data_IF_200375867089
#
_entry.id   IF_200375867089
#
_cell.length_a   1.000
_cell.length_b   1.000
_cell.length_c   1.000
_cell.angle_alpha   90.00
_cell.angle_beta   90.00
_cell.angle_gamma   90.00
#
_symmetry.space_group_name_H-M   'P 1'
#
loop_
_entity.id
_entity.type
_entity.pdbx_description
1 polymer ?
#
# COMPACT_ATOMS: atom_id res chain seq x y z
N UNK A 1 -11.31 15.04 2.23
CA UNK A 1 -12.33 15.08 0.87
C UNK A 1 -11.47 13.96 -0.49
N UNK A 2 -10.75 12.99 -0.69
CA UNK A 2 -10.12 12.16 -1.02
C UNK A 2 -10.15 11.54 -1.95
N UNK A 3 -11.44 10.75 -1.27
CA UNK A 3 -12.20 9.62 -1.30
C UNK A 3 -12.91 9.52 -2.67
N UNK A 4 -13.08 10.28 -3.61
CA UNK A 4 -14.00 9.12 -4.72
C UNK A 4 -12.54 8.85 -5.84
N UNK A 5 -11.27 9.37 -6.17
CA UNK A 5 -10.36 9.40 -7.00
C UNK A 5 -9.96 7.93 -6.21
N UNK A 6 -9.27 7.85 -5.11
CA UNK A 6 -8.98 6.80 -4.36
C UNK A 6 -9.71 5.84 -4.34
N UNK A 7 -10.97 5.67 -3.93
CA UNK A 7 -12.06 4.46 -4.38
C UNK A 7 -11.81 4.05 -5.76
N UNK A 8 -11.72 4.90 -6.59
CA UNK A 8 -12.04 4.34 -8.29
C UNK A 8 -10.41 3.65 -8.47
N UNK A 9 -9.76 4.18 -7.88
CA UNK A 9 -8.03 3.62 -8.40
C UNK A 9 -7.72 2.15 -7.39
N UNK A 10 -8.05 2.11 -6.50
CA UNK A 10 -8.80 0.97 -4.96
C UNK A 10 -9.64 -0.51 -6.18
N UNK A 11 -10.58 -0.02 -6.59
CA UNK A 11 -11.66 -0.40 -6.93
C UNK A 11 -12.05 -0.10 -8.43
N UNK A 12 -10.88 -0.70 -9.52
CA UNK A 12 -10.69 -0.59 -10.77
C UNK A 12 -11.82 -1.54 -11.18
N UNK A 13 -12.61 -0.82 -12.31
CA UNK A 13 -13.18 -1.77 -12.97
C UNK A 13 -12.60 -2.82 -13.83
N UNK A 14 -12.47 -3.99 -14.72
CA UNK A 14 -11.50 -4.87 -15.21
C UNK A 14 -11.25 -4.55 -16.56
N UNK A 15 -12.38 -3.71 -16.92
CA UNK A 15 -12.40 -2.59 -18.21
C UNK A 15 -12.89 -1.65 -18.69
N UNK A 16 -12.67 -1.10 -19.58
CA UNK A 16 -12.69 0.69 -20.14
C UNK A 16 -14.08 1.34 -19.83
N UNK A 17 -15.11 0.02 -19.55
CA UNK A 17 -16.66 0.36 -19.47
C UNK A 17 -17.69 -0.11 -20.46
N UNK A 18 -16.94 -0.66 -21.44
CA UNK A 18 -17.35 -0.70 -22.75
C UNK A 18 -17.74 -2.45 -23.14
N UNK A 19 -17.50 -2.93 -22.14
CA UNK A 19 -17.99 -4.44 -20.93
C UNK A 19 -18.77 -4.70 -20.34
N UNK A 20 -20.13 -3.68 -20.87
CA UNK A 20 -20.88 -3.39 -19.39
C UNK A 20 -21.26 -4.92 -18.81
N UNK A 21 -21.74 -6.03 -19.21
CA UNK A 21 -21.83 -7.19 -18.58
C UNK A 21 -20.48 -7.60 -17.34
N UNK A 22 -19.85 -7.98 -18.05
CA UNK A 22 -18.23 -7.55 -17.13
C UNK A 22 -18.28 -6.95 -16.25
N UNK A 23 -18.14 -5.29 -16.15
CA UNK A 23 -18.32 -4.54 -15.31
C UNK A 23 -19.38 -5.37 -14.05
N UNK A 24 -20.90 -4.99 -14.91
CA UNK A 24 -21.94 -5.56 -13.69
C UNK A 24 -21.57 -6.72 -12.87
N UNK A 25 -20.71 -7.92 -13.25
CA UNK A 25 -20.59 -8.96 -12.51
C UNK A 25 -19.11 -8.86 -11.97
N UNK A 26 -18.34 -7.98 -12.21
CA UNK A 26 -17.18 -7.33 -11.34
C UNK A 26 -17.54 -6.79 -10.14
N UNK A 27 -18.78 -6.15 -10.41
CA UNK A 27 -19.30 -4.99 -9.46
C UNK A 27 -19.87 -6.12 -8.47
N UNK A 28 -20.51 -6.65 -8.67
CA UNK A 28 -21.81 -7.44 -8.04
C UNK A 28 -21.04 -8.45 -6.97
N UNK A 29 -19.89 -9.35 -7.95
CA UNK A 29 -19.33 -10.25 -7.04
C UNK A 29 -17.87 -9.85 -6.63
N UNK A 30 -16.81 -8.93 -7.25
CA UNK A 30 -15.39 -9.15 -6.97
C UNK A 30 -15.31 -7.81 -6.07
N UNK A 31 -15.56 -6.38 -6.66
CA UNK A 31 -15.56 -5.55 -5.69
C UNK A 31 -16.00 -5.96 -4.20
N UNK A 32 -17.06 -6.38 -3.72
CA UNK A 32 -17.53 -6.09 -2.12
C UNK A 32 -16.44 -7.23 -1.61
N UNK A 33 -15.86 -8.24 -2.05
CA UNK A 33 -15.13 -9.27 -1.66
C UNK A 33 -13.34 -8.51 -1.56
N UNK A 34 -12.87 -7.43 -2.72
CA UNK A 34 -11.66 -6.93 -2.78
C UNK A 34 -12.10 -6.18 -1.59
N UNK A 35 -13.16 -5.07 -1.40
CA UNK A 35 -13.29 -4.51 -0.01
C UNK A 35 -12.75 -5.26 1.37
N UNK A 36 -13.61 -6.21 1.16
CA UNK A 36 -13.55 -7.32 2.74
C UNK A 36 -11.86 -7.41 2.74
N UNK A 37 -11.08 -8.05 1.75
CA UNK A 37 -9.66 -8.06 1.71
C UNK A 37 -8.84 -6.61 2.08
N UNK A 38 -9.16 -5.62 1.47
CA UNK A 38 -8.54 -4.40 2.06
C UNK A 38 -8.64 -4.05 3.75
N UNK A 39 -9.87 -4.08 4.11
CA UNK A 39 -10.04 -3.42 5.10
C UNK A 39 -9.76 -4.63 6.12
N UNK A 40 -9.68 -6.24 6.21
CA UNK A 40 -9.09 -7.01 6.80
C UNK A 40 -7.29 -6.41 6.98
N UNK A 41 -7.09 -6.29 5.25
CA UNK A 41 -5.51 -6.24 5.76
C UNK A 41 -4.73 -5.01 6.33
N UNK A 42 -6.21 -4.07 6.17
CA UNK A 42 -5.59 -3.09 7.21
C UNK A 42 -5.91 -2.99 8.83
N UNK A 43 -6.67 -3.64 9.42
CA UNK A 43 -6.92 -4.48 10.48
C UNK A 43 -5.87 -4.93 10.96
N UNK A 44 -5.59 -5.93 10.44
CA UNK A 44 -4.06 -6.75 10.21
C UNK A 44 -2.66 -5.41 10.95
N UNK A 45 -2.61 -4.64 9.96
CA UNK A 45 -1.46 -4.10 9.86
C UNK A 45 -2.33 -3.20 11.04
N UNK A 46 -3.01 -2.53 11.49
CA UNK A 46 -3.41 -1.19 12.77
C UNK A 46 -2.89 -2.23 14.07
N UNK A 47 -3.24 -3.69 14.01
CA UNK A 47 -3.02 -4.78 14.93
C UNK A 47 -1.54 -4.44 15.47
N UNK A 48 -0.82 -4.95 14.12
CA UNK A 48 -0.02 -5.21 14.16
C UNK A 48 0.96 -3.88 14.82
N UNK A 49 0.99 -2.67 14.53
CA UNK A 49 1.42 -1.18 14.53
C UNK A 49 1.01 -1.14 15.66
N UNK A 50 0.14 -1.34 17.11
CA UNK A 50 0.21 -1.26 18.76
C UNK A 50 0.71 -1.68 18.99
N UNK A 51 2.21 -2.62 18.96
CA UNK A 51 3.44 -2.48 19.15
C UNK A 51 4.00 -1.66 19.52
N UNK A 52 4.07 -0.42 18.61
CA UNK A 52 5.05 0.80 18.54
C UNK A 52 4.53 1.77 19.78
N UNK A 53 3.64 1.20 20.67
CA UNK A 53 3.21 1.79 22.11
C UNK A 53 3.90 3.42 22.21
N UNK A 54 3.22 4.23 21.66
CA UNK A 54 3.30 5.75 21.67
C UNK A 54 4.22 6.48 22.40
N UNK A 55 5.53 5.51 23.28
CA UNK A 55 6.24 5.99 23.92
C UNK A 55 7.16 6.81 23.48
N UNK A 56 7.53 8.46 23.71
CA UNK A 56 8.19 8.87 22.60
C UNK A 56 9.22 9.51 23.47
N UNK A 57 9.85 8.56 24.51
CA UNK A 57 10.43 8.54 25.40
C UNK A 57 11.74 7.55 24.64
N UNK A 58 11.18 6.67 23.90
CA UNK A 58 12.10 5.10 23.65
C UNK A 58 12.51 5.63 21.89
N UNK A 59 13.93 6.37 22.06
CA UNK A 59 14.39 6.32 20.44
C UNK A 59 14.40 5.90 19.95
N UNK A 60 14.51 4.20 19.69
CA UNK A 60 13.98 2.88 18.95
C UNK A 60 12.86 2.97 19.11
N UNK A 61 11.82 2.05 18.36
CA UNK A 61 10.97 1.33 18.81
C UNK A 61 10.94 0.38 17.62
N UNK A 62 10.91 -0.73 17.96
CA UNK A 62 11.31 -2.03 16.68
C UNK A 62 9.86 -2.34 16.95
N UNK A 63 9.27 -2.35 15.42
CA UNK A 63 7.80 -3.38 14.62
C UNK A 63 8.43 -4.71 14.47
N UNK A 64 7.89 -5.82 15.05
CA UNK A 64 7.83 -6.71 14.40
C UNK A 64 7.05 -7.17 13.63
N UNK A 65 6.56 -7.60 12.44
CA UNK A 65 6.11 -8.14 11.66
C UNK A 65 5.96 -9.32 11.19
N UNK A 66 5.05 -10.43 11.80
CA UNK A 66 4.81 -11.69 11.67
C UNK A 66 4.94 -12.27 10.13
N UNK A 67 5.85 -13.22 9.51
CA UNK A 67 5.60 -13.62 8.23
C UNK A 67 4.50 -13.96 8.04
N UNK A 68 3.14 -14.56 9.01
CA UNK A 68 1.92 -14.73 7.97
C UNK A 68 1.32 -13.52 7.96
N UNK A 69 1.71 -12.03 8.38
CA UNK A 69 0.88 -10.61 8.05
C UNK A 69 1.81 -10.19 6.90
N UNK A 70 2.59 -10.68 6.59
CA UNK A 70 3.32 -9.88 5.16
C UNK A 70 2.56 -9.59 3.72
N UNK A 71 1.13 -10.62 3.62
CA UNK A 71 0.46 -10.31 2.65
C UNK A 71 -0.81 -8.98 2.91
N UNK A 72 -0.47 -8.55 3.93
CA UNK A 72 -1.25 -7.60 5.00
C UNK A 72 -0.93 -6.65 4.89
N UNK A 73 0.42 -6.56 5.03
CA UNK A 73 1.22 -5.27 5.05
C UNK A 73 1.74 -4.68 3.70
N UNK A 74 1.87 -5.68 2.70
CA UNK A 74 2.17 -5.27 0.83
C UNK A 74 0.61 -5.24 0.07
N UNK A 75 -0.27 -5.89 0.53
CA UNK A 75 -1.44 -4.77 0.39
C UNK A 75 -1.65 -3.55 0.97
N UNK A 76 -1.90 -3.36 2.53
CA UNK A 76 -1.66 -2.04 2.98
C UNK A 76 -0.83 -0.95 2.65
N UNK A 77 0.23 -1.38 2.30
CA UNK A 77 1.03 -0.36 2.19
C UNK A 77 1.01 0.08 0.30
N UNK A 78 0.21 -0.82 -0.47
CA UNK A 78 0.27 -1.23 -1.54
C UNK A 78 -1.22 0.34 -1.91
N UNK A 79 -1.83 0.00 -1.00
CA UNK A 79 -3.42 0.82 -0.82
C UNK A 79 -2.95 1.85 -0.65
N UNK A 80 -2.19 2.33 0.37
CA UNK A 80 -1.47 3.49 1.10
C UNK A 80 -0.54 4.70 -0.29
N UNK A 81 -0.07 3.59 -0.90
CA UNK A 81 1.00 4.26 -2.28
C UNK A 81 -0.88 4.80 -3.17
N UNK A 82 -1.62 4.09 -3.55
CA UNK A 82 -2.98 4.42 -4.84
C UNK A 82 -3.73 5.23 -4.66
N UNK A 83 -3.77 5.15 -2.38
CA UNK A 83 -4.64 6.04 -1.87
C UNK A 83 -3.79 8.12 -2.46
N UNK A 84 -2.70 7.90 -1.60
CA UNK A 84 -1.73 9.27 -1.72
C UNK A 84 -1.31 9.62 -2.94
N UNK A 85 -1.33 8.49 -3.88
CA UNK A 85 -1.29 9.37 -5.36
C UNK A 85 -2.78 10.12 -6.24
N UNK A 86 -3.43 9.27 -6.05
CA UNK A 86 -4.94 9.81 -6.62
C UNK A 86 -5.11 10.93 -5.45
N UNK A 87 -5.14 11.22 -4.31
CA UNK A 87 -4.84 12.33 -3.79
C UNK A 87 -4.21 13.64 -4.52
N UNK A 88 -2.90 13.37 -4.49
CA UNK A 88 -2.14 14.76 -5.04
C UNK A 88 -2.41 14.84 -7.10
N UNK A 89 -2.78 13.63 -7.32
CA UNK A 89 -2.67 13.53 -8.81
C UNK A 89 -1.37 13.46 -9.38
N UNK A 90 -0.34 13.05 -9.09
CA UNK A 90 0.93 12.35 -8.99
C UNK A 90 1.09 11.48 -10.63
N UNK A 91 1.75 12.29 -11.64
CA UNK A 91 2.36 11.58 -12.93
C UNK A 91 2.87 10.60 -12.36
N UNK A 92 2.83 9.54 -14.02
CA UNK A 92 4.12 8.45 -13.65
C UNK A 92 5.30 8.83 -13.89
N UNK A 93 5.30 9.94 -14.35
CA UNK A 93 6.82 11.07 -14.24
C UNK A 93 7.56 11.27 -13.23
N UNK A 94 6.21 11.41 -12.40
CA UNK A 94 6.78 11.75 -10.48
C UNK A 94 6.61 10.95 -9.46
N UNK A 95 6.15 9.68 -9.98
CA UNK A 95 6.00 8.22 -9.04
C UNK A 95 7.32 7.71 -9.59
N UNK A 96 7.81 8.06 -10.89
CA UNK A 96 9.83 7.05 -10.92
C UNK A 96 11.10 8.12 -11.02
N UNK A 97 10.25 9.75 -10.68
CA UNK A 97 11.33 10.54 -10.51
C UNK A 97 12.13 10.46 -8.78
N UNK A 98 13.19 9.39 -8.59
CA UNK A 98 13.96 9.00 -7.68
C UNK A 98 14.84 10.28 -6.64
N UNK A 99 15.07 11.07 -7.79
CA UNK A 99 16.24 12.64 -7.65
C UNK A 99 15.46 14.04 -6.89
N UNK A 100 14.00 13.68 -7.16
CA UNK A 100 13.75 14.97 -6.18
C UNK A 100 13.36 15.14 -4.92
N UNK A 101 14.22 16.42 -4.56
CA UNK A 101 14.10 16.76 -3.45
C UNK A 101 14.68 18.52 -3.39
N UNK A 102 13.97 19.45 -2.21
CA UNK A 102 13.73 18.74 -1.13
C UNK A 102 12.27 19.04 -0.89
N UNK A 103 11.71 18.45 0.02
CA UNK A 103 10.36 18.64 0.89
C UNK A 103 10.03 20.16 1.42
N UNK A 104 9.49 20.65 0.33
CA UNK A 104 9.14 21.97 0.17
C UNK A 104 7.43 22.29 0.59
N UNK A 105 6.95 21.08 0.13
CA UNK A 105 5.20 21.37 0.50
C UNK A 105 4.64 20.02 0.94
N UNK A 106 3.71 19.72 1.48
CA UNK A 106 2.65 18.81 1.95
C UNK A 106 2.28 17.84 0.96
N UNK A 107 2.13 18.22 -0.81
CA UNK A 107 2.78 17.23 -1.90
C UNK A 107 3.81 16.91 -1.95
N UNK A 108 4.68 17.53 -1.35
CA UNK A 108 6.06 16.82 -1.62
C UNK A 108 6.37 15.50 -0.75
N UNK A 109 6.02 16.20 0.75
CA UNK A 109 5.99 15.12 1.47
C UNK A 109 5.00 13.90 1.33
N UNK A 110 4.36 13.74 0.62
CA UNK A 110 3.32 12.33 -0.01
C UNK A 110 4.17 11.94 -0.94
N UNK A 111 4.86 12.79 -1.69
CA UNK A 111 5.46 11.58 -2.90
C UNK A 111 6.73 10.95 -1.88
N UNK A 112 7.00 11.52 -1.52
CA UNK A 112 8.38 10.62 -0.10
C UNK A 112 8.02 9.57 0.91
N UNK A 113 6.64 9.56 0.97
CA UNK A 113 5.58 8.77 1.46
C UNK A 113 5.22 7.58 0.66
N UNK A 114 4.69 8.02 -0.36
CA UNK A 114 4.48 6.91 -1.55
C UNK A 114 6.13 5.85 -1.99
N UNK A 115 6.99 6.53 -2.01
CA UNK A 115 8.63 5.84 -2.12
C UNK A 115 8.95 5.35 -0.90
N UNK A 116 8.91 5.99 0.41
CA UNK A 116 8.51 5.21 1.30
C UNK A 116 8.20 4.00 1.09
N UNK A 117 6.80 3.90 1.33
CA UNK A 117 6.18 2.81 0.99
C UNK A 117 6.57 1.44 0.36
N UNK A 118 7.02 2.19 -0.78
CA UNK A 118 7.45 1.09 -1.55
C UNK A 118 8.51 0.49 -1.48
N UNK A 119 9.53 1.24 -0.82
CA UNK A 119 10.87 0.79 -0.45
C UNK A 119 10.76 -0.18 0.78
N UNK A 120 9.41 -0.30 1.95
CA UNK A 120 9.22 -0.87 2.76
C UNK A 120 8.38 -2.52 2.22
N UNK A 121 7.70 -2.35 1.39
CA UNK A 121 7.12 -3.24 0.29
C UNK A 121 8.16 -4.21 0.24
N UNK A 122 9.60 -3.67 -0.80
CA UNK A 122 10.57 -4.25 -0.93
C UNK A 122 11.76 -5.16 -0.21
N UNK A 123 11.42 -4.46 0.89
CA UNK A 123 12.38 -5.55 2.66
C UNK A 123 11.24 -6.63 2.53
N UNK A 124 9.87 -6.29 2.99
CA UNK A 124 9.00 -7.50 3.00
C UNK A 124 9.16 -8.73 2.03
N UNK A 125 9.45 -8.24 0.71
CA UNK A 125 9.67 -9.24 -0.72
C UNK A 125 10.87 -9.84 -0.50
N UNK A 126 11.73 -8.86 -0.40
CA UNK A 126 13.32 -9.43 0.56
C UNK A 126 13.32 -10.52 0.86
N UNK A 127 12.80 -10.34 2.57
CA UNK A 127 12.55 -11.29 3.72
C UNK A 127 11.91 -12.78 3.02
N UNK A 128 10.56 -12.13 2.58
CA UNK A 128 9.84 -13.84 1.93
C UNK A 128 10.57 -14.42 1.00
N UNK A 129 11.07 -13.86 -0.26
CA UNK A 129 11.62 -14.36 -1.19
C UNK A 129 13.18 -14.94 -0.59
N UNK A 130 13.87 -14.62 0.43
CA UNK A 130 15.43 -14.56 0.58
C UNK A 130 15.60 -16.42 1.37
N UNK A 131 14.56 -16.90 1.56
CA UNK A 131 14.20 -18.23 1.34
C UNK A 131 14.66 -19.53 0.20
N UNK A 132 14.22 -18.71 -0.71
CA UNK A 132 14.79 -19.57 -1.50
C UNK A 132 16.67 -19.61 -2.44
N UNK A 133 17.33 -19.11 -1.21
CA UNK A 133 19.00 -18.98 -1.55
C UNK A 133 19.21 -19.56 -0.24
N UNK A 134 18.89 -20.81 0.40
CA UNK A 134 19.57 -20.52 2.08
C UNK A 134 19.41 -22.69 2.56
N UNK A 135 19.72 -23.32 1.51
CA UNK A 135 19.91 -24.87 1.84
C UNK A 135 20.89 -25.65 0.47
N UNK A 136 21.89 -24.50 0.51
CA UNK A 136 22.88 -25.47 -0.81
C UNK A 136 24.19 -25.08 0.02
N UNK A 137 24.76 -26.23 0.67
CA UNK A 137 26.26 -26.26 0.78
C UNK A 137 26.41 -25.97 2.65
#
# INVERSE_FOLDING_TARGET
>A
EGTPAAEKRLFSPPTSGTETEICAEWKLYVEPELRRLFQTATETVAADLEQLDGNEKKIASTLRIPSKHADAWLSALNQARLVIAAKYDFTDGELGDHFRSPIGSRRDLSLFQVNFYGFRQEFILRELGGWEKGSGD
#
